data_IF_088411958527
#
_entry.id   IF_088411958527
#
_cell.length_a   1.000
_cell.length_b   1.000
_cell.length_c   1.000
_cell.angle_alpha   90.00
_cell.angle_beta   90.00
_cell.angle_gamma   90.00
#
_symmetry.space_group_name_H-M   'P 1'
#
loop_
_entity.id
_entity.type
_entity.pdbx_description
1 polymer ?
2 polymer ?
3 polymer ?
4 non-polymer ?
5 water ?
#
# COMPACT_ATOMS: atom_id res chain seq x y z
N UNK A 5 -13.96 -17.01 5.78
CA UNK A 5 -14.74 -16.57 6.94
C UNK A 5 -15.73 -15.47 6.52
N UNK A 6 -16.49 -14.94 7.49
CA UNK A 6 -17.49 -13.93 7.21
C UNK A 6 -16.91 -12.68 6.55
N UNK A 7 -15.66 -12.34 6.87
CA UNK A 7 -15.00 -11.14 6.36
C UNK A 7 -13.96 -11.44 5.29
N UNK A 8 -13.40 -12.65 5.28
CA UNK A 8 -12.44 -13.07 4.26
C UNK A 8 -13.07 -13.86 3.12
N UNK A 9 -14.39 -14.07 3.13
CA UNK A 9 -15.06 -14.77 2.03
C UNK A 9 -15.20 -16.26 2.25
N UNK A 23 -10.03 -18.64 13.10
CA UNK A 23 -11.42 -18.34 12.72
C UNK A 23 -11.82 -16.93 13.13
N UNK A 24 -11.37 -16.45 14.29
CA UNK A 24 -11.72 -15.12 14.78
C UNK A 24 -10.64 -14.06 14.49
N UNK A 25 -9.38 -14.39 14.77
CA UNK A 25 -8.31 -13.42 14.58
C UNK A 25 -8.11 -13.12 13.09
N UNK A 26 -8.10 -14.17 12.26
CA UNK A 26 -7.94 -13.98 10.83
C UNK A 26 -9.11 -13.20 10.26
N UNK A 27 -10.32 -13.51 10.74
CA UNK A 27 -11.53 -12.82 10.30
C UNK A 27 -11.45 -11.33 10.61
N UNK A 28 -10.85 -10.97 11.74
CA UNK A 28 -10.74 -9.56 12.11
C UNK A 28 -9.71 -8.83 11.25
N UNK A 29 -8.66 -9.53 10.81
CA UNK A 29 -7.74 -8.92 9.86
C UNK A 29 -8.47 -8.53 8.58
N UNK A 30 -9.34 -9.41 8.07
CA UNK A 30 -10.03 -9.10 6.82
C UNK A 30 -11.05 -7.99 7.01
N UNK A 31 -11.68 -7.94 8.20
CA UNK A 31 -12.63 -6.88 8.50
C UNK A 31 -11.98 -5.51 8.34
N UNK A 32 -10.88 -5.29 9.05
CA UNK A 32 -10.20 -4.00 8.99
C UNK A 32 -9.75 -3.70 7.58
N UNK A 33 -9.19 -4.70 6.89
CA UNK A 33 -8.75 -4.53 5.51
C UNK A 33 -9.90 -4.10 4.62
N UNK A 34 -11.08 -4.67 4.84
CA UNK A 34 -12.23 -4.30 4.03
C UNK A 34 -12.71 -2.88 4.30
N UNK A 35 -12.28 -2.24 5.39
CA UNK A 35 -12.64 -0.87 5.69
C UNK A 35 -11.51 0.10 5.38
N UNK A 36 -10.61 -0.28 4.46
CA UNK A 36 -9.54 0.60 4.01
C UNK A 36 -10.12 1.92 3.51
N UNK A 37 -9.61 3.07 3.96
CA UNK A 37 -10.25 4.34 3.58
C UNK A 37 -10.06 4.71 2.11
N UNK A 38 -9.11 4.11 1.40
CA UNK A 38 -8.74 4.59 0.07
C UNK A 38 -8.62 3.37 -0.84
N UNK A 39 -9.63 3.16 -1.68
CA UNK A 39 -9.66 2.04 -2.61
C UNK A 39 -9.97 2.56 -4.00
N UNK A 40 -9.62 1.76 -4.99
CA UNK A 40 -9.79 2.09 -6.40
C UNK A 40 -10.32 0.88 -7.11
N UNK A 41 -11.59 0.93 -7.53
CA UNK A 41 -12.19 -0.20 -8.21
C UNK A 41 -11.53 -0.43 -9.56
N UNK A 42 -11.83 -1.59 -10.15
CA UNK A 42 -11.39 -1.89 -11.51
C UNK A 42 -11.86 -0.81 -12.47
N UNK A 43 -10.92 -0.26 -13.23
CA UNK A 43 -11.22 0.77 -14.20
C UNK A 43 -11.42 2.14 -13.63
N UNK A 44 -11.26 2.32 -12.32
CA UNK A 44 -11.47 3.60 -11.68
C UNK A 44 -10.24 4.48 -11.81
N UNK A 45 -10.49 5.78 -12.03
CA UNK A 45 -9.43 6.80 -12.02
C UNK A 45 -9.51 7.61 -10.73
N UNK A 46 -8.37 7.80 -10.09
CA UNK A 46 -8.30 8.50 -8.82
C UNK A 46 -6.84 8.82 -8.59
N UNK A 47 -6.55 10.00 -8.03
CA UNK A 47 -5.18 10.41 -7.73
C UNK A 47 -4.29 10.50 -8.96
N UNK A 48 -4.84 10.71 -10.14
CA UNK A 48 -4.04 10.71 -11.34
C UNK A 48 -3.67 9.34 -11.88
N UNK A 49 -4.14 8.27 -11.25
CA UNK A 49 -3.94 6.90 -11.69
C UNK A 49 -5.22 6.35 -12.26
N UNK A 50 -5.12 5.19 -12.90
CA UNK A 50 -6.28 4.43 -13.36
C UNK A 50 -5.97 2.96 -13.11
N UNK A 51 -6.84 2.27 -12.36
CA UNK A 51 -6.63 0.85 -12.07
C UNK A 51 -7.04 0.03 -13.29
N UNK A 52 -6.06 -0.56 -13.96
CA UNK A 52 -6.32 -1.37 -15.13
C UNK A 52 -6.51 -2.85 -14.82
N UNK A 53 -6.43 -3.25 -13.55
CA UNK A 53 -6.74 -4.62 -13.16
C UNK A 53 -8.25 -4.84 -13.18
N UNK A 54 -8.67 -6.11 -13.08
CA UNK A 54 -10.08 -6.47 -13.06
C UNK A 54 -10.67 -6.54 -11.64
N UNK A 55 -9.93 -6.08 -10.64
CA UNK A 55 -10.42 -6.09 -9.27
C UNK A 55 -9.87 -4.86 -8.55
N UNK A 56 -10.43 -4.59 -7.39
CA UNK A 56 -10.09 -3.39 -6.64
C UNK A 56 -8.68 -3.47 -6.11
N UNK A 57 -7.97 -2.34 -6.15
CA UNK A 57 -6.68 -2.19 -5.50
C UNK A 57 -6.80 -1.17 -4.38
N UNK A 58 -5.90 -1.29 -3.41
CA UNK A 58 -5.97 -0.52 -2.18
C UNK A 58 -4.70 0.29 -1.97
N UNK A 59 -4.79 1.25 -1.05
CA UNK A 59 -3.62 1.96 -0.59
C UNK A 59 -2.63 0.99 0.04
N UNK A 60 -1.33 1.22 -0.19
CA UNK A 60 -0.30 0.35 0.36
C UNK A 60 -0.37 0.25 1.89
N UNK A 61 -0.75 1.31 2.59
CA UNK A 61 -0.77 1.23 4.04
C UNK A 61 -1.81 0.21 4.54
N UNK A 62 -2.95 0.12 3.86
CA UNK A 62 -3.93 -0.90 4.20
C UNK A 62 -3.40 -2.31 3.93
N UNK A 63 -2.77 -2.50 2.76
CA UNK A 63 -2.21 -3.82 2.45
C UNK A 63 -1.08 -4.17 3.41
N UNK A 64 -0.27 -3.18 3.79
CA UNK A 64 0.81 -3.41 4.76
C UNK A 64 0.26 -3.86 6.10
N UNK A 65 -0.77 -3.17 6.60
CA UNK A 65 -1.36 -3.53 7.89
C UNK A 65 -2.06 -4.88 7.82
N UNK A 66 -2.64 -5.23 6.67
CA UNK A 66 -3.28 -6.54 6.50
C UNK A 66 -2.24 -7.65 6.56
N UNK A 67 -1.12 -7.46 5.85
CA UNK A 67 -0.03 -8.42 5.84
C UNK A 67 0.48 -8.68 7.24
N UNK A 68 0.75 -7.60 7.97
CA UNK A 68 1.28 -7.72 9.33
C UNK A 68 0.26 -8.36 10.27
N UNK A 69 -1.03 -8.02 10.12
CA UNK A 69 -2.09 -8.59 10.96
C UNK A 69 -2.19 -10.10 10.75
N UNK A 70 -2.12 -10.55 9.50
CA UNK A 70 -2.20 -11.98 9.25
C UNK A 70 -0.98 -12.70 9.79
N UNK A 71 0.20 -12.10 9.64
CA UNK A 71 1.44 -12.75 10.09
C UNK A 71 1.44 -12.93 11.60
N UNK A 72 0.79 -12.01 12.32
CA UNK A 72 0.74 -12.02 13.78
C UNK A 72 -0.53 -12.67 14.33
N UNK A 73 -1.43 -13.12 13.47
CA UNK A 73 -2.68 -13.71 13.95
C UNK A 73 -2.42 -15.07 14.61
N UNK A 74 -3.18 -15.37 15.65
CA UNK A 74 -3.03 -16.66 16.35
C UNK A 74 -3.67 -17.81 15.58
N UNK A 75 -4.69 -17.54 14.76
CA UNK A 75 -5.30 -18.58 13.90
C UNK A 75 -4.39 -18.76 12.70
N UNK A 76 -3.28 -19.48 12.92
CA UNK A 76 -2.17 -19.44 11.99
C UNK A 76 -2.49 -20.15 10.68
N UNK A 77 -3.36 -21.15 10.69
CA UNK A 77 -3.63 -21.90 9.48
C UNK A 77 -4.55 -21.10 8.55
N UNK A 78 -5.60 -20.50 9.11
CA UNK A 78 -6.49 -19.65 8.29
C UNK A 78 -5.73 -18.45 7.76
N UNK A 79 -4.89 -17.83 8.59
CA UNK A 79 -4.14 -16.66 8.16
C UNK A 79 -3.17 -17.01 7.03
N UNK A 80 -2.59 -18.19 7.10
CA UNK A 80 -1.67 -18.62 6.06
C UNK A 80 -2.38 -18.76 4.72
N UNK A 81 -3.56 -19.37 4.71
CA UNK A 81 -4.33 -19.51 3.47
C UNK A 81 -4.74 -18.14 2.94
N UNK A 82 -5.24 -17.27 3.82
CA UNK A 82 -5.72 -15.96 3.38
C UNK A 82 -4.58 -15.11 2.85
N UNK A 83 -3.46 -15.09 3.58
CA UNK A 83 -2.32 -14.30 3.14
C UNK A 83 -1.78 -14.74 1.80
N UNK A 84 -1.56 -16.06 1.64
CA UNK A 84 -1.08 -16.59 0.38
C UNK A 84 -2.01 -16.23 -0.77
N UNK A 85 -3.31 -16.48 -0.58
CA UNK A 85 -4.32 -16.17 -1.59
C UNK A 85 -4.29 -14.70 -2.00
N UNK A 86 -4.22 -13.80 -1.04
CA UNK A 86 -4.30 -12.38 -1.37
C UNK A 86 -3.01 -11.89 -2.00
N UNK A 87 -1.89 -12.19 -1.37
CA UNK A 87 -0.63 -11.54 -1.70
C UNK A 87 0.12 -12.22 -2.83
N UNK A 88 0.00 -13.53 -2.98
CA UNK A 88 0.82 -14.25 -3.93
C UNK A 88 0.16 -14.42 -5.30
N UNK A 89 -1.04 -13.86 -5.48
CA UNK A 89 -1.63 -13.78 -6.81
C UNK A 89 -0.73 -12.95 -7.71
N UNK A 90 -0.61 -13.37 -8.98
CA UNK A 90 0.26 -12.69 -9.93
C UNK A 90 -0.20 -11.24 -10.11
N UNK A 91 0.78 -10.33 -10.24
CA UNK A 91 0.55 -8.94 -10.65
C UNK A 91 -0.16 -8.12 -9.56
N UNK A 92 -0.03 -8.48 -8.30
CA UNK A 92 -0.72 -7.73 -7.26
C UNK A 92 0.01 -6.43 -6.96
N UNK A 93 -0.78 -5.36 -6.78
CA UNK A 93 -0.22 -4.02 -6.59
C UNK A 93 -1.08 -3.19 -5.64
N UNK A 94 -0.44 -2.17 -5.07
CA UNK A 94 -1.09 -1.14 -4.26
C UNK A 94 -0.60 0.21 -4.73
N UNK A 95 -1.23 1.29 -4.26
CA UNK A 95 -0.81 2.62 -4.61
C UNK A 95 -0.54 3.48 -3.37
N UNK A 96 0.35 4.45 -3.54
CA UNK A 96 0.66 5.37 -2.47
C UNK A 96 1.37 6.58 -3.06
N UNK A 97 1.42 7.63 -2.24
CA UNK A 97 2.15 8.85 -2.57
C UNK A 97 3.63 8.67 -2.27
N UNK A 98 4.47 8.93 -3.25
CA UNK A 98 5.90 8.73 -3.11
C UNK A 98 6.61 9.59 -4.13
N UNK A 99 7.89 9.91 -3.85
CA UNK A 99 8.72 10.57 -4.86
C UNK A 99 8.78 9.70 -6.13
N UNK A 100 9.05 10.30 -7.30
CA UNK A 100 9.02 9.51 -8.54
C UNK A 100 9.98 8.32 -8.51
N UNK A 101 9.43 7.13 -8.76
CA UNK A 101 10.22 5.92 -8.69
C UNK A 101 11.17 5.86 -9.88
N UNK A 102 12.43 5.51 -9.62
CA UNK A 102 13.47 5.46 -10.64
C UNK A 102 13.95 4.06 -11.00
N UNK A 103 13.71 3.07 -10.16
CA UNK A 103 14.19 1.73 -10.44
C UNK A 103 13.83 0.77 -9.32
N UNK A 104 14.20 -0.50 -9.52
CA UNK A 104 14.14 -1.51 -8.47
C UNK A 104 15.56 -1.90 -8.09
N UNK A 105 15.82 -1.90 -6.79
CA UNK A 105 17.12 -2.28 -6.29
C UNK A 105 17.24 -3.78 -6.09
N UNK A 106 16.13 -4.47 -5.85
CA UNK A 106 16.17 -5.92 -5.69
C UNK A 106 14.82 -6.48 -6.07
N UNK A 107 14.85 -7.46 -6.98
CA UNK A 107 13.66 -8.23 -7.36
C UNK A 107 13.90 -9.69 -7.02
N UNK A 108 12.88 -10.36 -6.50
CA UNK A 108 12.94 -11.79 -6.23
C UNK A 108 11.57 -12.39 -6.52
N UNK A 109 11.55 -13.55 -7.19
CA UNK A 109 10.32 -14.26 -7.56
C UNK A 109 9.34 -13.33 -8.28
N UNK A 110 9.86 -12.51 -9.17
CA UNK A 110 9.00 -11.67 -9.98
C UNK A 110 8.39 -10.48 -9.28
N UNK A 111 8.94 -10.06 -8.13
CA UNK A 111 8.39 -8.94 -7.37
C UNK A 111 9.51 -8.02 -6.92
N UNK A 112 9.26 -6.71 -7.00
CA UNK A 112 10.18 -5.72 -6.46
C UNK A 112 10.11 -5.71 -4.94
N UNK A 113 11.25 -5.95 -4.30
CA UNK A 113 11.37 -5.83 -2.85
C UNK A 113 11.66 -4.41 -2.43
N UNK A 114 12.58 -3.76 -3.15
CA UNK A 114 13.06 -2.42 -2.80
C UNK A 114 13.21 -1.59 -4.06
N UNK A 115 12.73 -0.36 -3.98
CA UNK A 115 12.77 0.59 -5.09
C UNK A 115 13.55 1.83 -4.67
N UNK A 116 13.95 2.60 -5.68
CA UNK A 116 14.66 3.85 -5.50
C UNK A 116 13.81 4.97 -6.08
N UNK A 117 14.06 6.20 -5.62
CA UNK A 117 13.29 7.37 -6.03
C UNK A 117 14.21 8.54 -6.30
N UNK A 118 13.66 9.52 -7.02
CA UNK A 118 14.28 10.83 -7.18
C UNK A 118 13.73 11.70 -6.06
N UNK A 119 14.50 11.81 -4.99
CA UNK A 119 14.06 12.51 -3.79
C UNK A 119 13.89 14.02 -4.01
N UNK A 120 14.40 14.55 -5.13
CA UNK A 120 14.36 15.98 -5.42
C UNK A 120 13.13 16.42 -6.19
N UNK A 121 12.21 15.49 -6.56
CA UNK A 121 10.99 15.86 -7.27
C UNK A 121 9.76 15.64 -6.38
N UNK A 122 8.67 16.40 -6.59
CA UNK A 122 7.52 16.27 -5.70
C UNK A 122 6.91 14.89 -5.74
N UNK A 123 6.28 14.52 -4.63
CA UNK A 123 5.68 13.20 -4.53
C UNK A 123 4.42 13.15 -5.37
N UNK A 124 4.17 11.99 -5.97
CA UNK A 124 2.99 11.73 -6.78
C UNK A 124 2.52 10.32 -6.48
N UNK A 125 1.23 10.07 -6.67
CA UNK A 125 0.71 8.73 -6.48
C UNK A 125 1.22 7.81 -7.56
N UNK A 126 1.66 6.62 -7.15
CA UNK A 126 2.26 5.63 -8.05
C UNK A 126 1.86 4.25 -7.59
N UNK A 127 2.19 3.25 -8.41
CA UNK A 127 1.89 1.85 -8.15
C UNK A 127 3.10 1.10 -7.68
N UNK A 128 2.90 0.18 -6.72
CA UNK A 128 3.95 -0.61 -6.09
C UNK A 128 3.54 -2.07 -5.97
N UNK A 129 4.52 -2.95 -6.14
CA UNK A 129 4.31 -4.39 -5.97
C UNK A 129 3.96 -4.73 -4.53
N UNK A 130 3.05 -5.69 -4.35
CA UNK A 130 2.86 -6.31 -3.05
C UNK A 130 3.97 -7.33 -2.81
N UNK A 131 4.20 -7.64 -1.54
CA UNK A 131 5.19 -8.64 -1.16
C UNK A 131 4.54 -10.01 -1.11
N UNK A 132 5.34 -11.04 -1.37
CA UNK A 132 4.86 -12.40 -1.20
C UNK A 132 4.70 -12.70 0.29
N UNK A 133 3.68 -13.49 0.61
CA UNK A 133 3.35 -13.87 1.97
C UNK A 133 4.07 -15.16 2.35
N UNK B 1 8.79 -7.62 19.71
CA UNK B 1 9.70 -8.06 20.78
C UNK B 1 11.17 -7.95 20.38
N UNK B 2 11.46 -7.33 19.27
CA UNK B 2 12.81 -7.42 18.73
C UNK B 2 13.68 -6.42 19.50
N UNK B 3 14.94 -6.75 19.64
CA UNK B 3 15.91 -5.89 20.30
C UNK B 3 17.14 -5.77 19.41
N UNK B 4 17.66 -4.55 19.36
CA UNK B 4 18.84 -4.18 18.60
C UNK B 4 19.91 -3.74 19.58
N UNK B 5 21.11 -4.27 19.43
CA UNK B 5 22.24 -3.99 20.32
C UNK B 5 23.38 -3.53 19.44
N UNK B 6 23.82 -2.29 19.63
CA UNK B 6 24.87 -1.69 18.83
C UNK B 6 26.19 -1.65 19.59
N UNK B 7 27.28 -1.63 18.85
CA UNK B 7 28.56 -1.37 19.47
C UNK B 7 29.55 -0.93 18.41
N UNK B 8 30.73 -0.50 18.87
CA UNK B 8 31.82 -0.15 17.99
C UNK B 8 32.09 1.33 17.86
N UNK B 9 31.35 2.18 18.56
CA UNK B 9 31.60 3.61 18.52
C UNK B 9 32.81 3.97 19.34
N UNK B 10 33.11 5.26 19.36
CA UNK B 10 34.23 5.74 20.14
C UNK B 10 34.71 7.09 19.63
N UNK B 11 35.88 7.46 20.11
CA UNK B 11 36.54 8.72 19.80
C UNK B 11 37.78 8.40 18.99
N UNK B 12 37.81 8.87 17.73
CA UNK B 12 38.86 8.51 16.80
C UNK B 12 39.42 9.77 16.15
N UNK B 13 40.68 9.73 15.76
CA UNK B 13 41.24 10.88 15.08
C UNK B 13 40.77 10.89 13.61
N UNK B 14 40.61 12.08 13.07
CA UNK B 14 40.23 12.25 11.67
C UNK B 14 41.22 11.53 10.75
N UNK B 15 40.69 10.92 9.71
CA UNK B 15 41.43 10.01 8.87
C UNK B 15 41.37 8.56 9.30
N UNK B 16 40.91 8.28 10.52
CA UNK B 16 40.91 6.94 11.06
C UNK B 16 39.69 6.16 10.64
N UNK B 17 39.48 5.04 11.33
CA UNK B 17 38.43 4.12 10.95
C UNK B 17 37.83 3.46 12.19
N UNK B 18 36.60 2.98 12.02
CA UNK B 18 35.84 2.28 13.04
C UNK B 18 34.97 1.25 12.33
N UNK B 19 34.51 0.24 13.08
CA UNK B 19 33.51 -0.69 12.58
C UNK B 19 32.37 -0.77 13.59
N UNK B 20 31.20 -0.31 13.18
CA UNK B 20 30.00 -0.48 13.99
C UNK B 20 29.38 -1.82 13.69
N UNK B 21 28.77 -2.40 14.71
CA UNK B 21 27.98 -3.61 14.57
C UNK B 21 26.66 -3.41 15.27
N UNK B 22 25.66 -4.12 14.78
CA UNK B 22 24.32 -4.11 15.34
C UNK B 22 23.78 -5.52 15.25
N UNK B 23 23.53 -6.15 16.39
CA UNK B 23 22.95 -7.48 16.48
C UNK B 23 21.47 -7.37 16.82
N UNK B 24 20.65 -8.16 16.12
CA UNK B 24 19.21 -8.07 16.22
C UNK B 24 18.63 -9.44 16.57
N UNK B 25 17.74 -9.47 17.56
CA UNK B 25 17.08 -10.68 17.98
C UNK B 25 15.57 -10.46 17.91
N UNK B 26 14.83 -11.56 17.89
CA UNK B 26 13.39 -11.55 18.04
C UNK B 26 12.61 -11.94 16.80
N UNK B 27 13.26 -12.06 15.66
CA UNK B 27 12.59 -12.52 14.45
C UNK B 27 13.66 -13.02 13.48
N UNK B 28 13.22 -13.51 12.33
CA UNK B 28 14.14 -14.07 11.34
C UNK B 28 14.92 -12.93 10.70
N UNK B 29 16.20 -12.81 11.08
CA UNK B 29 17.02 -11.66 10.70
C UNK B 29 17.09 -11.47 9.19
N UNK B 30 17.26 -12.54 8.42
CA UNK B 30 17.48 -12.42 6.98
C UNK B 30 16.25 -11.95 6.20
N UNK B 31 15.07 -11.89 6.80
CA UNK B 31 13.88 -11.45 6.09
C UNK B 31 13.78 -9.93 5.95
N UNK B 32 14.62 -9.17 6.65
CA UNK B 32 14.44 -7.73 6.79
C UNK B 32 15.69 -6.94 6.46
N UNK B 33 15.48 -5.84 5.75
CA UNK B 33 16.54 -4.88 5.53
C UNK B 33 16.99 -4.27 6.85
N UNK B 34 18.26 -3.87 6.89
CA UNK B 34 18.85 -3.20 8.03
C UNK B 34 19.51 -1.91 7.55
N UNK B 35 19.41 -0.86 8.35
CA UNK B 35 19.92 0.43 7.97
C UNK B 35 20.67 1.07 9.11
N UNK B 36 21.47 2.05 8.73
CA UNK B 36 22.18 2.94 9.64
C UNK B 36 21.76 4.37 9.35
N UNK B 37 21.45 5.09 10.41
CA UNK B 37 21.11 6.49 10.37
C UNK B 37 22.03 7.18 11.36
N UNK B 38 22.14 8.51 11.26
CA UNK B 38 22.95 9.24 12.23
C UNK B 38 22.33 10.60 12.49
N UNK B 39 22.58 11.11 13.69
CA UNK B 39 22.08 12.42 14.11
C UNK B 39 23.22 13.15 14.80
N UNK B 40 23.69 14.22 14.18
CA UNK B 40 24.71 15.10 14.73
C UNK B 40 24.06 16.12 15.63
N UNK B 41 24.84 16.81 16.48
CA UNK B 41 24.22 17.78 17.41
C UNK B 41 23.49 18.89 16.68
N UNK B 42 22.25 19.14 17.08
CA UNK B 42 21.44 20.20 16.52
C UNK B 42 20.93 19.97 15.11
N UNK B 43 21.19 18.80 14.51
CA UNK B 43 20.76 18.47 13.16
C UNK B 43 19.69 17.40 13.18
N UNK B 44 19.00 17.26 12.06
CA UNK B 44 18.02 16.20 11.91
C UNK B 44 18.73 14.88 11.66
N UNK B 45 18.06 13.80 12.06
CA UNK B 45 18.57 12.46 11.81
C UNK B 45 18.55 12.21 10.30
N UNK B 46 19.59 11.55 9.79
CA UNK B 46 19.76 11.39 8.35
C UNK B 46 20.20 9.96 8.03
N UNK B 47 19.87 9.55 6.83
CA UNK B 47 20.23 8.21 6.38
C UNK B 47 21.72 8.14 6.08
N UNK B 48 22.32 7.00 6.39
CA UNK B 48 23.74 6.75 6.14
C UNK B 48 23.87 5.59 5.15
N UNK B 49 23.31 4.43 5.49
CA UNK B 49 23.49 3.26 4.64
C UNK B 49 22.44 2.21 4.97
N UNK B 50 22.12 1.36 4.00
CA UNK B 50 21.21 0.26 4.28
C UNK B 50 21.50 -0.92 3.38
N UNK B 51 21.02 -2.08 3.79
CA UNK B 51 21.31 -3.35 3.13
C UNK B 51 20.07 -4.24 3.19
N UNK B 52 19.77 -4.91 2.08
CA UNK B 52 18.59 -5.75 2.00
C UNK B 52 18.79 -7.02 2.82
N UNK B 53 17.69 -7.72 3.10
CA UNK B 53 17.74 -8.95 3.87
C UNK B 53 18.71 -9.97 3.31
N UNK B 54 18.75 -10.11 1.98
CA UNK B 54 19.66 -11.04 1.33
C UNK B 54 21.10 -10.54 1.24
N UNK B 55 21.32 -9.24 1.46
CA UNK B 55 22.62 -8.65 1.24
C UNK B 55 22.90 -8.24 -0.19
N UNK B 56 22.00 -8.52 -1.13
CA UNK B 56 22.25 -8.27 -2.53
C UNK B 56 22.10 -6.84 -2.97
N UNK B 57 21.50 -5.99 -2.14
CA UNK B 57 21.24 -4.61 -2.50
C UNK B 57 21.68 -3.73 -1.35
N UNK B 58 22.50 -2.73 -1.66
CA UNK B 58 22.98 -1.78 -0.66
C UNK B 58 22.77 -0.36 -1.19
N UNK B 59 22.64 0.58 -0.26
CA UNK B 59 22.45 1.98 -0.60
C UNK B 59 23.25 2.81 0.39
N UNK B 60 23.77 3.95 -0.09
CA UNK B 60 24.61 4.83 0.71
C UNK B 60 24.20 6.28 0.48
N UNK B 61 24.22 7.08 1.54
CA UNK B 61 24.15 8.53 1.39
C UNK B 61 25.35 9.01 0.57
N UNK B 62 25.14 10.08 -0.21
CA UNK B 62 26.19 10.59 -1.08
C UNK B 62 27.45 10.96 -0.31
N UNK B 63 27.29 11.50 0.91
CA UNK B 63 28.43 12.00 1.65
C UNK B 63 29.31 10.91 2.25
N UNK B 64 28.90 9.64 2.18
CA UNK B 64 29.70 8.54 2.70
C UNK B 64 30.06 7.50 1.63
N UNK B 65 29.59 7.65 0.39
CA UNK B 65 29.97 6.70 -0.65
C UNK B 65 31.47 6.64 -0.84
N UNK B 66 31.99 5.42 -0.95
CA UNK B 66 33.39 5.19 -1.14
C UNK B 66 34.20 5.16 0.13
N UNK B 67 33.66 5.65 1.24
CA UNK B 67 34.32 5.61 2.54
C UNK B 67 33.71 4.61 3.48
N UNK B 68 32.40 4.42 3.43
CA UNK B 68 31.70 3.52 4.33
C UNK B 68 31.27 2.29 3.53
N UNK B 69 31.25 1.14 4.20
CA UNK B 69 30.80 -0.11 3.58
C UNK B 69 29.89 -0.81 4.57
N UNK B 70 28.68 -1.11 4.14
CA UNK B 70 27.74 -1.87 4.95
C UNK B 70 27.79 -3.33 4.52
N UNK B 71 27.61 -4.21 5.48
CA UNK B 71 27.57 -5.64 5.22
C UNK B 71 26.74 -6.28 6.31
N UNK B 72 26.38 -7.54 6.10
CA UNK B 72 25.61 -8.26 7.10
C UNK B 72 26.00 -9.73 7.09
N UNK B 73 25.80 -10.38 8.22
CA UNK B 73 26.05 -11.79 8.40
C UNK B 73 24.77 -12.38 8.97
N UNK B 74 24.00 -13.05 8.12
CA UNK B 74 22.70 -13.54 8.56
C UNK B 74 22.84 -14.69 9.55
N UNK B 75 23.96 -15.42 9.54
CA UNK B 75 24.16 -16.49 10.51
C UNK B 75 24.41 -15.96 11.92
N UNK B 76 24.92 -14.73 12.05
CA UNK B 76 25.15 -14.10 13.34
C UNK B 76 24.08 -13.07 13.70
N UNK B 77 23.09 -12.87 12.84
CA UNK B 77 22.05 -11.86 13.06
C UNK B 77 22.64 -10.48 13.32
N UNK B 78 23.66 -10.12 12.52
CA UNK B 78 24.42 -8.89 12.74
C UNK B 78 24.62 -8.14 11.43
N UNK B 79 24.56 -6.82 11.53
CA UNK B 79 24.86 -5.91 10.42
C UNK B 79 26.03 -5.05 10.85
N UNK B 80 26.88 -4.69 9.89
CA UNK B 80 28.13 -4.01 10.16
C UNK B 80 28.21 -2.76 9.31
N UNK B 81 28.84 -1.73 9.85
CA UNK B 81 29.19 -0.54 9.07
C UNK B 81 30.68 -0.29 9.27
N UNK B 82 31.45 -0.53 8.23
CA UNK B 82 32.87 -0.25 8.27
C UNK B 82 32.99 1.19 7.84
N UNK B 83 33.61 2.01 8.66
CA UNK B 83 33.72 3.44 8.44
C UNK B 83 35.20 3.74 8.28
N UNK B 84 35.64 4.14 7.08
CA UNK B 84 37.04 4.50 6.84
C UNK B 84 37.14 5.98 6.50
N UNK B 85 38.38 6.48 6.55
CA UNK B 85 38.73 7.88 6.25
C UNK B 85 37.77 8.86 6.92
N UNK B 86 37.56 8.66 8.21
CA UNK B 86 36.55 9.41 8.94
C UNK B 86 36.89 10.90 8.97
N UNK B 87 35.85 11.71 8.91
CA UNK B 87 35.92 13.16 8.86
C UNK B 87 35.26 13.74 10.10
N UNK B 88 35.64 14.98 10.50
CA UNK B 88 34.92 15.62 11.62
C UNK B 88 33.42 15.71 11.40
N UNK B 89 32.98 15.93 10.16
CA UNK B 89 31.55 15.97 9.86
C UNK B 89 30.84 14.62 9.96
N UNK B 90 31.58 13.52 10.15
CA UNK B 90 30.96 12.25 10.51
C UNK B 90 30.63 12.13 12.00
N UNK B 91 31.03 13.08 12.84
CA UNK B 91 30.66 13.03 14.26
C UNK B 91 29.15 13.02 14.43
N UNK B 92 28.64 12.01 15.15
CA UNK B 92 27.20 11.87 15.35
C UNK B 92 26.93 10.65 16.23
N UNK B 93 25.69 10.57 16.72
CA UNK B 93 25.15 9.31 17.22
C UNK B 93 24.65 8.51 16.02
N UNK B 94 25.11 7.26 15.92
CA UNK B 94 24.76 6.35 14.83
C UNK B 94 23.76 5.34 15.36
N UNK B 95 22.63 5.20 14.66
CA UNK B 95 21.55 4.33 15.06
C UNK B 95 21.37 3.24 14.03
N UNK B 96 21.34 1.99 14.47
CA UNK B 96 20.93 0.87 13.65
C UNK B 96 19.41 0.82 13.60
N UNK B 97 18.86 0.39 12.48
CA UNK B 97 17.43 0.35 12.28
C UNK B 97 17.07 -0.92 11.52
N UNK B 98 15.91 -1.48 11.84
CA UNK B 98 15.48 -2.75 11.27
C UNK B 98 14.13 -2.54 10.60
N UNK B 99 14.02 -3.06 9.37
CA UNK B 99 12.86 -2.80 8.53
C UNK B 99 11.61 -3.35 9.20
N UNK B 100 10.51 -2.61 9.08
CA UNK B 100 9.26 -3.08 9.62
C UNK B 100 8.65 -4.15 8.74
N UNK B 101 7.69 -4.87 9.31
CA UNK B 101 6.94 -5.85 8.53
C UNK B 101 6.00 -5.09 7.59
N UNK B 102 6.12 -5.37 6.29
CA UNK B 102 5.37 -4.65 5.27
C UNK B 102 4.87 -5.64 4.24
N UNK B 103 3.79 -5.23 3.56
CA UNK B 103 3.17 -6.02 2.52
C UNK B 103 3.40 -5.52 1.12
N UNK B 104 4.33 -4.58 0.93
CA UNK B 104 4.61 -3.99 -0.37
C UNK B 104 6.09 -3.61 -0.40
N UNK B 105 6.56 -3.25 -1.59
CA UNK B 105 7.95 -2.80 -1.76
C UNK B 105 8.24 -1.62 -0.84
N UNK B 106 9.51 -1.54 -0.41
CA UNK B 106 9.96 -0.50 0.51
C UNK B 106 11.20 0.20 -0.02
N UNK B 107 11.37 1.46 0.37
CA UNK B 107 12.55 2.22 0.00
C UNK B 107 13.53 2.21 1.16
N UNK B 108 14.78 1.82 0.89
CA UNK B 108 15.71 1.60 1.99
C UNK B 108 16.19 2.89 2.65
N UNK B 109 16.17 4.03 1.94
CA UNK B 109 16.66 5.26 2.56
C UNK B 109 15.56 6.13 3.15
N UNK B 110 14.34 5.59 3.28
CA UNK B 110 13.25 6.28 3.97
C UNK B 110 13.22 5.84 5.43
N UNK B 111 13.14 6.80 6.35
CA UNK B 111 13.06 6.45 7.77
C UNK B 111 11.79 5.66 8.07
N UNK B 112 10.71 5.90 7.34
CA UNK B 112 9.44 5.21 7.60
C UNK B 112 9.46 3.73 7.25
N UNK B 113 10.48 3.25 6.53
CA UNK B 113 10.64 1.83 6.27
C UNK B 113 10.98 1.03 7.53
N UNK B 114 11.53 1.69 8.55
CA UNK B 114 12.10 1.02 9.71
C UNK B 114 11.23 1.25 10.93
N UNK B 115 10.85 0.15 11.61
CA UNK B 115 10.04 0.20 12.80
C UNK B 115 10.80 0.01 14.10
N UNK B 116 12.06 -0.45 14.03
CA UNK B 116 12.82 -0.74 15.24
C UNK B 116 14.17 -0.06 15.16
N UNK B 117 14.56 0.56 16.27
CA UNK B 117 15.72 1.44 16.32
C UNK B 117 16.55 1.13 17.55
N UNK B 118 17.87 1.13 17.39
CA UNK B 118 18.75 0.99 18.52
C UNK B 118 18.85 2.29 19.30
N UNK B 119 19.44 2.20 20.49
CA UNK B 119 19.63 3.42 21.27
C UNK B 119 20.78 4.26 20.75
N UNK B 120 21.63 3.69 19.91
CA UNK B 120 22.66 4.43 19.22
C UNK B 120 24.02 4.28 19.88
N UNK B 121 25.04 4.65 19.10
CA UNK B 121 26.42 4.63 19.56
C UNK B 121 27.08 5.92 19.07
N UNK B 122 27.84 6.55 19.96
CA UNK B 122 28.42 7.85 19.69
C UNK B 122 29.72 7.64 18.94
N UNK B 123 29.88 8.36 17.85
CA UNK B 123 31.10 8.40 17.07
C UNK B 123 31.57 9.85 17.05
N UNK B 124 32.76 10.09 17.59
CA UNK B 124 33.34 11.43 17.63
C UNK B 124 34.65 11.41 16.88
N UNK B 125 34.78 12.28 15.89
CA UNK B 125 35.98 12.38 15.06
C UNK B 125 36.61 13.74 15.35
N UNK B 126 37.81 13.73 15.94
CA UNK B 126 38.49 14.94 16.35
C UNK B 126 39.55 15.32 15.32
N UNK B 127 39.85 16.62 15.26
CA UNK B 127 40.92 17.16 14.42
C UNK B 127 41.88 17.99 15.26
N UNK C 1 -27.82 -17.38 -1.98
CA UNK C 1 -26.93 -16.81 -2.98
C UNK C 1 -27.01 -15.28 -2.91
N UNK C 2 -26.21 -14.61 -3.73
CA UNK C 2 -26.18 -13.15 -3.82
C UNK C 2 -26.98 -12.75 -5.04
N UNK C 3 -27.71 -11.66 -4.94
CA UNK C 3 -28.56 -11.17 -6.01
C UNK C 3 -28.50 -9.65 -5.99
N UNK C 4 -28.20 -9.06 -7.14
CA UNK C 4 -28.12 -7.62 -7.33
C UNK C 4 -29.11 -7.26 -8.43
N UNK C 5 -30.15 -6.47 -8.10
CA UNK C 5 -31.26 -6.19 -9.00
C UNK C 5 -31.35 -4.69 -9.23
N UNK C 6 -30.93 -4.23 -10.42
CA UNK C 6 -31.08 -2.83 -10.75
C UNK C 6 -32.48 -2.52 -11.26
N UNK C 7 -32.99 -1.34 -10.87
CA UNK C 7 -34.23 -0.81 -11.41
C UNK C 7 -34.09 0.70 -11.55
N UNK C 8 -35.09 1.29 -12.20
CA UNK C 8 -35.17 2.71 -12.39
C UNK C 8 -34.74 3.20 -13.75
N UNK C 9 -34.28 2.33 -14.63
CA UNK C 9 -33.92 2.77 -15.96
C UNK C 9 -35.13 3.15 -16.77
N UNK C 10 -34.89 3.77 -17.92
CA UNK C 10 -35.95 4.15 -18.82
C UNK C 10 -35.48 5.20 -19.79
N UNK C 11 -36.45 5.78 -20.48
CA UNK C 11 -36.23 6.87 -21.42
C UNK C 11 -36.45 8.21 -20.72
N UNK C 12 -35.55 9.16 -20.99
CA UNK C 12 -35.67 10.52 -20.46
C UNK C 12 -35.13 11.50 -21.50
N UNK C 13 -35.66 12.70 -21.47
CA UNK C 13 -35.17 13.74 -22.37
C UNK C 13 -33.90 14.34 -21.78
N UNK C 14 -33.02 14.82 -22.67
CA UNK C 14 -31.79 15.46 -22.23
C UNK C 14 -32.12 16.64 -21.32
N UNK C 15 -31.28 16.84 -20.29
CA UNK C 15 -31.56 17.78 -19.24
C UNK C 15 -32.39 17.24 -18.10
N UNK C 16 -33.01 16.09 -18.27
CA UNK C 16 -33.81 15.48 -17.23
C UNK C 16 -32.95 14.65 -16.29
N UNK C 17 -33.64 13.85 -15.48
CA UNK C 17 -33.01 13.13 -14.39
C UNK C 17 -33.65 11.77 -14.23
N UNK C 18 -32.89 10.87 -13.62
CA UNK C 18 -33.36 9.54 -13.26
C UNK C 18 -32.71 9.16 -11.94
N UNK C 19 -33.33 8.23 -11.22
CA UNK C 19 -32.72 7.68 -10.02
C UNK C 19 -32.71 6.16 -10.16
N UNK C 20 -31.51 5.57 -10.20
CA UNK C 20 -31.38 4.13 -10.26
C UNK C 20 -31.25 3.56 -8.87
N UNK C 21 -31.74 2.35 -8.71
CA UNK C 21 -31.77 1.62 -7.46
C UNK C 21 -31.18 0.25 -7.71
N UNK C 22 -30.38 -0.24 -6.78
CA UNK C 22 -29.86 -1.59 -6.86
C UNK C 22 -30.08 -2.23 -5.50
N UNK C 23 -31.06 -3.12 -5.42
CA UNK C 23 -31.38 -3.84 -4.21
C UNK C 23 -30.55 -5.11 -4.17
N UNK C 24 -29.95 -5.39 -3.03
CA UNK C 24 -29.10 -6.54 -2.84
C UNK C 24 -29.67 -7.42 -1.73
N UNK C 25 -29.24 -8.68 -1.73
CA UNK C 25 -29.32 -9.52 -0.55
C UNK C 25 -28.83 -8.75 0.67
N UNK C 26 -29.70 -8.61 1.67
CA UNK C 26 -29.32 -7.85 2.85
C UNK C 26 -28.21 -8.48 3.67
N UNK C 27 -27.93 -9.77 3.44
CA UNK C 27 -26.89 -10.49 4.17
C UNK C 27 -25.54 -9.77 4.09
N UNK C 28 -25.25 -9.14 2.96
CA UNK C 28 -23.90 -8.73 2.61
C UNK C 28 -23.68 -7.22 2.57
N UNK C 29 -24.75 -6.42 2.55
CA UNK C 29 -24.66 -5.10 1.92
C UNK C 29 -23.73 -4.14 2.67
N UNK C 30 -23.87 -4.05 3.99
CA UNK C 30 -23.09 -3.08 4.74
C UNK C 30 -21.58 -3.34 4.68
N UNK C 31 -21.19 -4.55 4.31
CA UNK C 31 -19.81 -5.00 4.24
C UNK C 31 -19.16 -4.73 2.88
N UNK C 32 -19.96 -4.49 1.85
CA UNK C 32 -19.47 -4.44 0.49
C UNK C 32 -19.09 -3.02 0.08
N UNK C 33 -17.99 -2.92 -0.67
CA UNK C 33 -17.70 -1.74 -1.45
C UNK C 33 -18.55 -1.82 -2.72
N UNK C 34 -19.20 -0.71 -3.07
CA UNK C 34 -20.25 -0.69 -4.08
C UNK C 34 -19.82 0.24 -5.20
N UNK C 35 -20.27 -0.03 -6.42
CA UNK C 35 -19.93 0.83 -7.53
C UNK C 35 -20.99 0.71 -8.62
N UNK C 36 -21.02 1.73 -9.47
CA UNK C 36 -21.80 1.69 -10.70
C UNK C 36 -20.85 1.73 -11.88
N UNK C 37 -21.16 0.91 -12.88
CA UNK C 37 -20.49 0.87 -14.16
C UNK C 37 -21.52 1.12 -15.24
N UNK C 38 -21.05 1.48 -16.43
CA UNK C 38 -21.98 1.61 -17.54
C UNK C 38 -21.32 1.16 -18.83
N UNK C 39 -22.17 0.79 -19.77
CA UNK C 39 -21.76 0.34 -21.10
C UNK C 39 -22.54 1.14 -22.12
N UNK C 40 -21.88 2.11 -22.72
CA UNK C 40 -22.48 2.91 -23.78
C UNK C 40 -22.49 2.08 -25.06
N UNK C 41 -23.32 2.44 -26.05
CA UNK C 41 -23.49 1.54 -27.20
C UNK C 41 -22.20 1.38 -28.00
N UNK C 42 -21.84 0.11 -28.25
CA UNK C 42 -20.66 -0.19 -29.00
C UNK C 42 -19.35 -0.09 -28.25
N UNK C 43 -19.40 0.06 -26.92
CA UNK C 43 -18.21 0.21 -26.08
C UNK C 43 -18.15 -0.87 -25.01
N UNK C 44 -16.99 -0.97 -24.37
CA UNK C 44 -16.85 -1.83 -23.20
C UNK C 44 -17.46 -1.18 -21.98
N UNK C 45 -17.71 -2.02 -20.98
CA UNK C 45 -18.13 -1.57 -19.66
C UNK C 45 -17.06 -0.68 -19.05
N UNK C 46 -17.47 0.45 -18.48
CA UNK C 46 -16.59 1.44 -17.89
C UNK C 46 -17.06 1.80 -16.49
N UNK C 47 -16.12 2.19 -15.64
CA UNK C 47 -16.43 2.63 -14.28
C UNK C 47 -17.05 4.03 -14.29
N UNK C 48 -18.04 4.24 -13.41
CA UNK C 48 -18.70 5.53 -13.23
C UNK C 48 -18.42 6.11 -11.85
N UNK C 49 -18.65 5.33 -10.79
CA UNK C 49 -18.54 5.86 -9.43
C UNK C 49 -18.42 4.71 -8.43
N UNK C 50 -17.70 4.96 -7.33
CA UNK C 50 -17.50 4.01 -6.23
C UNK C 50 -17.96 4.66 -4.93
N UNK C 51 -18.51 3.85 -4.03
CA UNK C 51 -18.80 4.29 -2.65
C UNK C 51 -18.27 3.25 -1.68
N UNK C 52 -17.49 3.70 -0.70
CA UNK C 52 -16.94 2.79 0.31
C UNK C 52 -18.00 2.42 1.35
N UNK C 53 -17.64 1.51 2.26
CA UNK C 53 -18.54 1.12 3.33
C UNK C 53 -18.83 2.27 4.30
N UNK C 54 -17.99 3.29 4.35
CA UNK C 54 -18.23 4.48 5.17
C UNK C 54 -18.97 5.58 4.42
N UNK C 55 -19.26 5.39 3.14
CA UNK C 55 -20.02 6.34 2.37
C UNK C 55 -19.21 7.38 1.63
N UNK C 56 -17.89 7.26 1.61
CA UNK C 56 -17.07 8.18 0.83
C UNK C 56 -17.06 7.76 -0.63
N UNK C 57 -16.96 8.74 -1.52
CA UNK C 57 -17.33 8.55 -2.92
C UNK C 57 -16.23 9.08 -3.85
N UNK C 58 -16.23 8.56 -5.07
CA UNK C 58 -15.40 9.08 -6.15
C UNK C 58 -16.18 8.90 -7.45
N UNK C 59 -15.94 9.79 -8.41
CA UNK C 59 -16.71 9.85 -9.65
C UNK C 59 -15.80 9.99 -10.86
N UNK C 60 -16.23 9.41 -11.97
CA UNK C 60 -15.61 9.70 -13.26
C UNK C 60 -15.78 11.17 -13.60
N UNK C 61 -14.76 11.73 -14.29
CA UNK C 61 -14.77 13.16 -14.65
C UNK C 61 -16.03 13.54 -15.43
N UNK C 62 -16.50 12.66 -16.31
CA UNK C 62 -17.62 12.99 -17.18
C UNK C 62 -18.96 13.08 -16.46
N UNK C 63 -19.05 12.66 -15.20
CA UNK C 63 -20.29 12.73 -14.43
C UNK C 63 -20.19 13.55 -13.16
N UNK C 64 -19.00 14.08 -12.83
CA UNK C 64 -18.84 14.87 -11.61
C UNK C 64 -19.78 16.06 -11.60
N UNK C 65 -20.42 16.27 -10.45
CA UNK C 65 -21.38 17.34 -10.28
C UNK C 65 -22.77 17.05 -10.80
N UNK C 66 -22.94 16.01 -11.63
CA UNK C 66 -24.23 15.64 -12.17
C UNK C 66 -24.80 14.39 -11.52
N UNK C 67 -23.94 13.42 -11.19
CA UNK C 67 -24.38 12.17 -10.60
C UNK C 67 -23.98 12.11 -9.14
N UNK C 68 -24.81 11.41 -8.35
CA UNK C 68 -24.54 11.20 -6.93
C UNK C 68 -24.83 9.75 -6.61
N UNK C 69 -23.83 9.04 -6.12
CA UNK C 69 -24.00 7.70 -5.55
C UNK C 69 -24.29 7.83 -4.07
N UNK C 70 -25.15 6.96 -3.56
CA UNK C 70 -25.41 6.91 -2.12
C UNK C 70 -25.82 5.49 -1.79
N UNK C 71 -25.73 5.15 -0.51
CA UNK C 71 -26.12 3.83 -0.03
C UNK C 71 -27.00 4.00 1.18
N UNK C 72 -28.00 3.12 1.30
CA UNK C 72 -28.86 3.05 2.46
C UNK C 72 -28.72 1.63 3.00
N UNK C 73 -27.85 1.47 4.01
CA UNK C 73 -27.57 0.14 4.51
C UNK C 73 -28.80 -0.49 5.15
N UNK C 74 -29.67 0.34 5.72
CA UNK C 74 -30.89 -0.14 6.34
C UNK C 74 -31.85 -0.76 5.33
N UNK C 75 -31.79 -0.31 4.08
CA UNK C 75 -32.65 -0.83 3.01
C UNK C 75 -31.89 -1.73 2.04
N UNK C 76 -30.61 -1.99 2.31
CA UNK C 76 -29.79 -2.87 1.47
C UNK C 76 -29.82 -2.43 0.02
N UNK C 77 -29.81 -1.11 -0.19
CA UNK C 77 -30.02 -0.52 -1.50
C UNK C 77 -28.94 0.50 -1.81
N UNK C 78 -28.40 0.40 -3.01
CA UNK C 78 -27.51 1.38 -3.60
C UNK C 78 -28.31 2.25 -4.57
N UNK C 79 -27.99 3.55 -4.58
CA UNK C 79 -28.66 4.50 -5.45
C UNK C 79 -27.65 5.19 -6.36
N UNK C 80 -28.14 5.60 -7.53
CA UNK C 80 -27.45 6.55 -8.39
C UNK C 80 -28.45 7.60 -8.84
N UNK C 81 -28.29 8.81 -8.34
CA UNK C 81 -29.10 9.95 -8.75
C UNK C 81 -28.40 10.56 -9.95
N UNK C 82 -29.09 10.64 -11.08
CA UNK C 82 -28.49 11.13 -12.32
C UNK C 82 -29.25 12.38 -12.72
N UNK C 83 -28.58 13.52 -12.63
CA UNK C 83 -29.15 14.81 -13.00
C UNK C 83 -28.50 15.32 -14.29
N UNK C 84 -29.20 16.25 -14.95
CA UNK C 84 -28.66 16.95 -16.12
C UNK C 84 -28.19 15.97 -17.18
N UNK C 85 -29.02 14.98 -17.45
CA UNK C 85 -28.63 13.89 -18.33
C UNK C 85 -28.39 14.38 -19.74
N UNK C 86 -27.44 13.74 -20.41
CA UNK C 86 -27.02 14.07 -21.76
C UNK C 86 -27.10 12.80 -22.60
N UNK C 87 -27.19 12.94 -23.94
CA UNK C 87 -27.27 11.73 -24.77
C UNK C 87 -26.08 10.81 -24.64
N UNK C 88 -24.92 11.36 -24.28
CA UNK C 88 -23.73 10.57 -24.03
C UNK C 88 -23.85 9.70 -22.78
N UNK C 89 -24.86 9.92 -21.93
CA UNK C 89 -25.11 9.06 -20.78
C UNK C 89 -25.94 7.83 -21.13
N UNK C 90 -26.44 7.73 -22.36
CA UNK C 90 -27.19 6.55 -22.78
C UNK C 90 -26.33 5.31 -22.63
N UNK C 91 -26.83 4.30 -21.92
CA UNK C 91 -26.00 3.17 -21.58
C UNK C 91 -26.82 2.19 -20.76
N UNK C 92 -26.32 0.96 -20.69
CA UNK C 92 -26.75 0.01 -19.66
C UNK C 92 -25.93 0.28 -18.42
N UNK C 93 -26.60 0.48 -17.28
CA UNK C 93 -25.94 0.75 -16.00
C UNK C 93 -25.98 -0.52 -15.15
N UNK C 94 -24.85 -0.86 -14.56
CA UNK C 94 -24.68 -2.06 -13.74
C UNK C 94 -24.22 -1.68 -12.34
N UNK C 95 -24.82 -2.31 -11.33
CA UNK C 95 -24.30 -2.20 -9.96
C UNK C 95 -23.34 -3.36 -9.69
N UNK C 96 -22.36 -3.09 -8.85
CA UNK C 96 -21.24 -3.99 -8.58
C UNK C 96 -20.99 -3.98 -7.09
N UNK C 97 -20.96 -5.17 -6.48
CA UNK C 97 -20.62 -5.33 -5.07
C UNK C 97 -19.27 -6.03 -4.98
N UNK C 98 -18.38 -5.47 -4.16
CA UNK C 98 -16.98 -5.86 -4.11
C UNK C 98 -16.63 -6.26 -2.69
N UNK C 99 -15.91 -7.36 -2.54
CA UNK C 99 -15.35 -7.78 -1.25
C UNK C 99 -13.85 -7.76 -1.40
N UNK C 100 -13.19 -6.92 -0.62
CA UNK C 100 -11.84 -6.52 -0.95
C UNK C 100 -10.84 -7.63 -0.62
N UNK C 101 -11.02 -8.30 0.52
CA UNK C 101 -10.03 -9.29 0.94
C UNK C 101 -10.09 -10.55 0.09
N UNK C 102 -11.30 -11.00 -0.28
CA UNK C 102 -11.44 -12.17 -1.13
C UNK C 102 -11.35 -11.85 -2.62
N UNK C 103 -11.28 -10.57 -2.99
CA UNK C 103 -11.35 -10.11 -4.38
C UNK C 103 -12.54 -10.72 -5.13
N UNK C 104 -13.70 -10.71 -4.48
CA UNK C 104 -14.92 -11.22 -5.07
C UNK C 104 -15.73 -10.03 -5.61
N UNK C 105 -16.30 -10.22 -6.80
CA UNK C 105 -17.15 -9.24 -7.46
C UNK C 105 -18.49 -9.88 -7.76
N UNK C 106 -19.57 -9.16 -7.47
CA UNK C 106 -20.91 -9.53 -7.87
C UNK C 106 -21.46 -8.44 -8.76
N UNK C 107 -22.34 -8.81 -9.69
CA UNK C 107 -22.82 -7.90 -10.71
C UNK C 107 -24.31 -8.08 -10.91
N UNK C 108 -24.99 -7.00 -11.16
CA UNK C 108 -26.35 -7.07 -11.61
C UNK C 108 -26.40 -7.19 -13.11
N UNK C 109 -27.55 -7.60 -13.62
CA UNK C 109 -27.69 -7.79 -15.05
C UNK C 109 -27.89 -6.47 -15.80
N UNK C 110 -28.10 -5.38 -15.08
CA UNK C 110 -28.01 -4.04 -15.65
C UNK C 110 -29.37 -3.51 -16.07
N UNK C 111 -29.48 -2.17 -16.09
CA UNK C 111 -30.71 -1.48 -16.43
C UNK C 111 -30.41 -0.44 -17.50
N UNK C 112 -31.24 -0.41 -18.53
CA UNK C 112 -31.03 0.47 -19.67
C UNK C 112 -31.49 1.88 -19.36
N UNK C 113 -30.66 2.85 -19.72
CA UNK C 113 -30.98 4.27 -19.63
C UNK C 113 -30.80 4.83 -21.03
N UNK C 114 -31.85 5.44 -21.58
CA UNK C 114 -31.78 6.09 -22.88
C UNK C 114 -32.11 7.56 -22.72
N UNK C 115 -31.24 8.42 -23.21
CA UNK C 115 -31.40 9.87 -23.09
C UNK C 115 -31.59 10.40 -24.50
N UNK C 116 -32.81 10.78 -24.83
CA UNK C 116 -33.13 11.33 -26.12
C UNK C 116 -32.88 12.84 -26.14
N UNK C 117 -32.58 13.37 -27.33
CA UNK C 117 -32.30 14.79 -27.49
C UNK C 117 -33.51 15.59 -27.96
N UNK C 118 -34.51 14.94 -28.55
CA UNK C 118 -35.70 15.63 -28.99
C UNK C 118 -35.54 16.26 -30.36
X LIG D 1 -3.91 -6.41 -7.43
#
# INVERSE_FOLDING_TARGET
IYPGTLWCGHGNKSSGPNELGRFKHTDACCRTHDMCPDVMSAGESKHGLTNTASHTRLSCDCDDKFYDCLKNSADTISSYFVGKMYFNLIDTKCYKLEHPVTGCGERTEGRCLHYTVDKSKPKVYQWFDLRKY
QVQLVESGGGLVQAGGSLRLSCAASGRTFSRYAMGWFRQAPGKEREFVSAISGSGGFTDYADSVKGRFTISRDNAKSTVYLRMSSLKPEDTAVYYCAAEGSRGSSTRLDARGTYDYWGQGTQVTVSS
QVQLVETGGGLVQAGGSLRLSCATSGTIFSRATMAWYRQTPGKQREWVTTITTSGNTNYADSVKGRFTISRDNAESTLYLQMNSLKPEDTAVYYCNAQFLSSRTNYWGKGTQVTVSSG
CL CL
#
